data_IF_232996955641
#
_entry.id   IF_232996955641
#
_cell.length_a   1.000
_cell.length_b   1.000
_cell.length_c   1.000
_cell.angle_alpha   90.00
_cell.angle_beta   90.00
_cell.angle_gamma   90.00
#
_symmetry.space_group_name_H-M   'P 1'
#
loop_
_entity.id
_entity.type
_entity.pdbx_description
1 polymer ?
#
# COMPACT_ATOMS: atom_id res chain seq x y z
N UNK A 1 7.84 -41.49 3.03
CA UNK A 1 7.65 -40.43 2.73
C UNK A 1 6.70 -39.22 3.87
N UNK A 2 7.55 -38.88 4.41
CA UNK A 2 7.86 -37.96 5.83
C UNK A 2 6.29 -36.46 5.94
N UNK A 3 5.67 -37.16 6.55
CA UNK A 3 4.02 -36.27 6.84
C UNK A 3 4.79 -34.89 6.96
N UNK A 4 5.76 -34.34 7.64
CA UNK A 4 6.02 -33.29 7.44
C UNK A 4 6.73 -32.42 6.89
N UNK A 5 7.29 -33.00 5.58
CA UNK A 5 7.53 -32.64 4.02
C UNK A 5 6.64 -32.16 3.14
N UNK A 6 4.75 -32.94 3.36
CA UNK A 6 3.70 -32.64 2.68
C UNK A 6 3.17 -31.43 3.56
N UNK A 7 2.60 -31.22 4.87
CA UNK A 7 2.34 -30.29 5.06
C UNK A 7 3.08 -28.75 4.89
N UNK A 8 4.62 -29.23 5.28
CA UNK A 8 5.01 -27.64 4.60
C UNK A 8 5.29 -27.24 3.14
N UNK A 9 4.56 -28.09 2.31
CA UNK A 9 4.14 -27.78 0.75
C UNK A 9 3.15 -27.17 0.99
N UNK A 10 2.09 -27.63 1.13
CA UNK A 10 0.31 -27.10 1.49
C UNK A 10 0.83 -25.78 2.12
N UNK A 11 1.45 -25.35 3.38
CA UNK A 11 1.44 -24.39 3.49
C UNK A 11 2.30 -23.05 3.16
N UNK A 12 3.52 -23.87 2.39
CA UNK A 12 3.95 -22.60 1.31
C UNK A 12 2.62 -22.36 -0.26
N UNK A 13 2.01 -23.84 -0.30
CA UNK A 13 1.43 -23.22 -1.26
C UNK A 13 0.49 -22.30 -1.52
N UNK A 14 -0.19 -22.46 -0.06
CA UNK A 14 -1.32 -21.52 0.25
C UNK A 14 -1.01 -19.98 0.27
N UNK A 15 0.10 -19.82 0.94
CA UNK A 15 0.53 -18.45 1.15
C UNK A 15 1.02 -17.84 -0.07
N UNK A 16 1.86 -18.97 -0.87
CA UNK A 16 2.16 -18.24 -2.36
C UNK A 16 0.92 -17.50 -3.10
N UNK A 17 -0.40 -18.18 -2.87
CA UNK A 17 -2.08 -18.17 -3.55
C UNK A 17 -2.36 -16.79 -2.70
N UNK A 18 -2.10 -16.75 -1.61
CA UNK A 18 -2.23 -15.13 -0.87
C UNK A 18 -1.57 -13.90 -1.18
N UNK A 19 -0.74 -14.77 -1.23
CA UNK A 19 0.44 -13.34 -2.11
C UNK A 19 0.10 -12.84 -3.42
N UNK A 20 0.14 -13.79 -4.14
CA UNK A 20 -0.54 -13.25 -5.58
C UNK A 20 -1.87 -12.99 -5.58
N UNK A 21 -2.99 -13.10 -5.10
CA UNK A 21 -4.02 -13.13 -4.62
C UNK A 21 -4.11 -11.14 -4.39
N UNK A 22 -3.18 -10.72 -3.62
CA UNK A 22 -2.83 -9.73 -3.01
C UNK A 22 -2.22 -8.66 -4.24
N UNK A 23 -0.95 -9.05 -4.64
CA UNK A 23 -0.49 -8.33 -5.46
C UNK A 23 -1.21 -8.11 -6.79
N UNK A 24 -2.51 -9.02 -6.78
CA UNK A 24 -3.39 -8.92 -8.18
C UNK A 24 -4.12 -7.70 -7.91
N UNK A 25 -4.39 -7.63 -6.60
CA UNK A 25 -5.75 -6.80 -5.72
C UNK A 25 -4.81 -4.65 -5.72
N UNK A 26 -3.42 -4.85 -5.51
CA UNK A 26 -2.56 -3.61 -5.46
C UNK A 26 -2.25 -3.19 -6.72
N UNK A 27 -1.97 -4.14 -7.87
CA UNK A 27 -2.37 -3.97 -9.59
C UNK A 27 -3.17 -3.54 -9.98
N UNK A 28 -4.34 -3.62 -9.87
CA UNK A 28 -5.57 -3.55 -10.48
C UNK A 28 -6.25 -2.10 -9.24
N UNK A 29 -5.04 -1.79 -8.85
CA UNK A 29 -5.97 -0.64 -7.71
C UNK A 29 -6.12 0.78 -8.72
N UNK A 30 -7.14 1.13 -8.82
CA UNK A 30 -7.66 2.94 -9.23
C UNK A 30 -7.18 3.89 -8.56
N UNK A 31 -5.97 4.32 -8.77
CA UNK A 31 -5.65 5.66 -8.59
C UNK A 31 -5.83 6.87 -8.97
N UNK A 32 -6.88 7.91 -8.09
CA UNK A 32 -7.00 9.45 -8.70
C UNK A 32 -5.81 10.03 -8.87
N UNK A 33 -6.11 11.12 -9.81
CA UNK A 33 -5.14 11.70 -10.51
C UNK A 33 -5.17 13.36 -9.69
N UNK A 34 -5.87 12.93 -8.71
CA UNK A 34 -5.68 14.01 -7.78
C UNK A 34 -6.50 13.54 -6.62
N UNK A 35 -5.91 13.90 -4.79
CA UNK A 35 -6.80 13.95 -4.26
C UNK A 35 -6.62 15.07 -2.98
N UNK A 36 -7.76 15.43 -2.42
CA UNK A 36 -7.34 16.68 -1.54
C UNK A 36 -6.56 16.69 -0.20
N UNK A 37 -5.90 17.68 -0.12
CA UNK A 37 -5.26 17.47 1.35
C UNK A 37 -5.86 17.34 3.09
N UNK A 38 -6.16 16.73 3.46
CA UNK A 38 -6.60 16.59 4.40
C UNK A 38 -6.51 17.67 5.80
N UNK A 39 -5.32 18.48 5.51
CA UNK A 39 -5.26 19.34 5.99
C UNK A 39 -5.41 20.87 6.34
N UNK A 40 -4.93 21.10 4.65
CA UNK A 40 -4.69 22.53 3.83
C UNK A 40 -5.70 22.71 2.86
N UNK A 41 -6.42 21.21 2.59
CA UNK A 41 -7.54 21.47 1.21
C UNK A 41 -6.63 21.32 -0.03
N UNK A 42 -4.95 21.57 -0.01
CA UNK A 42 -4.35 21.41 -1.53
C UNK A 42 -4.80 20.41 -2.29
N UNK A 43 -4.43 20.46 -3.15
CA UNK A 43 -4.45 18.89 -4.04
C UNK A 43 -2.81 18.20 -4.00
N UNK A 44 -3.50 17.47 -3.69
CA UNK A 44 -2.20 16.17 -3.88
C UNK A 44 -2.24 15.32 -4.86
N UNK A 45 -0.89 15.66 -5.75
CA UNK A 45 -0.90 15.54 -7.11
C UNK A 45 -0.38 14.16 -7.29
N UNK A 46 -1.27 13.35 -8.56
CA UNK A 46 -1.12 11.90 -8.91
C UNK A 46 0.25 11.09 -8.71
N UNK A 47 1.07 11.97 -9.23
CA UNK A 47 2.65 11.33 -9.09
C UNK A 47 2.79 10.98 -7.60
N UNK A 48 2.30 11.50 -6.87
CA UNK A 48 2.46 11.20 -5.15
C UNK A 48 1.20 10.22 -4.98
N UNK A 49 0.08 10.34 -5.40
CA UNK A 49 -0.38 8.98 -5.15
C UNK A 49 -0.18 7.84 -5.53
N UNK A 50 0.56 7.88 -7.49
CA UNK A 50 0.65 6.63 -7.81
C UNK A 50 1.82 6.00 -6.97
N UNK A 51 2.92 6.68 -5.96
CA UNK A 51 4.13 6.20 -5.32
C UNK A 51 3.38 6.03 -3.78
N UNK A 52 1.92 6.85 -3.77
CA UNK A 52 1.67 6.37 -2.19
C UNK A 52 0.37 6.50 -2.17
N UNK A 53 -0.52 5.09 -2.61
CA UNK A 53 -1.89 5.64 -2.96
C UNK A 53 -2.85 5.77 -1.65
N UNK A 54 -2.04 5.37 -0.43
CA UNK A 54 -3.26 6.10 0.54
C UNK A 54 -2.58 7.63 1.44
N UNK A 55 -2.00 7.91 0.52
CA UNK A 55 -1.32 9.61 1.43
C UNK A 55 -2.77 10.39 1.01
N UNK A 56 -2.40 11.10 2.59
CA UNK A 56 -4.47 11.76 2.81
C UNK A 56 -3.49 13.44 3.33
N UNK A 57 -2.22 13.49 3.39
CA UNK A 57 -1.72 14.65 3.03
C UNK A 57 -0.54 15.47 1.88
N UNK A 58 -0.66 16.72 1.67
CA UNK A 58 0.11 17.13 0.82
C UNK A 58 1.67 16.27 1.32
N UNK A 59 2.91 17.53 0.56
CA UNK A 59 4.39 17.11 0.96
C UNK A 59 4.57 18.18 2.33
N UNK A 60 4.20 18.92 2.33
CA UNK A 60 4.50 20.23 3.05
C UNK A 60 3.98 19.82 4.30
N UNK A 61 2.23 19.62 4.63
CA UNK A 61 1.52 18.71 6.00
C UNK A 61 2.46 17.71 6.07
N UNK A 62 2.28 16.73 5.51
CA UNK A 62 3.23 15.43 5.74
C UNK A 62 4.88 15.82 6.30
N UNK A 63 5.59 16.69 6.21
CA UNK A 63 6.48 16.97 7.05
C UNK A 63 6.85 17.69 7.90
N UNK A 64 5.35 18.71 7.83
CA UNK A 64 5.45 19.16 9.60
C UNK A 64 5.15 18.81 10.21
N UNK A 65 3.83 17.18 10.12
CA UNK A 65 3.64 16.23 11.13
C UNK A 65 4.73 15.66 11.73
N UNK A 66 5.25 15.00 10.70
CA UNK A 66 6.92 14.33 10.54
C UNK A 66 7.77 15.32 11.72
N UNK A 67 8.01 16.48 11.29
CA UNK A 67 8.73 17.36 12.61
C UNK A 67 8.07 17.22 13.54
N UNK A 68 6.87 17.26 14.07
CA UNK A 68 6.30 17.62 15.37
C UNK A 68 6.16 16.11 16.31
N UNK A 69 6.22 15.08 15.35
CA UNK A 69 5.92 13.74 15.94
C UNK A 69 6.87 12.89 16.17
N UNK A 70 8.39 13.83 16.08
CA UNK A 70 9.70 13.51 16.89
C UNK A 70 10.04 13.26 18.09
#
# INVERSE_FOLDING_TARGET
>A
MDRLQDTLSEDSDRLQRERARRHALEANAVIPEHRECHECGESIPGARLRARPLATLCIDCQQDAERHHS
#
